data_IF_534551463201
#
_entry.id   IF_534551463201
#
_cell.length_a   1.000
_cell.length_b   1.000
_cell.length_c   1.000
_cell.angle_alpha   90.00
_cell.angle_beta   90.00
_cell.angle_gamma   90.00
#
_symmetry.space_group_name_H-M   'P 1'
#
loop_
_entity.id
_entity.type
_entity.pdbx_description
1 polymer ?
#
# COMPACT_ATOMS: atom_id res chain seq x y z
N UNK A 1 -19.41 -8.57 7.27
CA UNK A 1 -17.70 -8.39 6.28
C UNK A 1 -17.13 -7.93 5.86
N UNK A 2 -16.18 -7.58 6.08
CA UNK A 2 -15.58 -6.39 5.47
C UNK A 2 -14.91 -7.15 4.25
N UNK A 3 -14.91 -5.96 3.12
CA UNK A 3 -15.26 -6.36 2.03
C UNK A 3 -13.51 -6.00 1.51
N UNK A 4 -12.97 -7.09 0.66
CA UNK A 4 -11.67 -7.21 0.06
C UNK A 4 -11.67 -5.94 -0.82
N UNK A 5 -12.30 -5.68 -1.55
CA UNK A 5 -12.29 -4.82 -2.40
C UNK A 5 -11.84 -3.52 -2.07
N UNK A 6 -13.19 -3.04 -0.97
CA UNK A 6 -12.87 -2.21 0.05
C UNK A 6 -11.73 -1.69 0.41
N UNK A 7 -10.74 -2.84 1.27
CA UNK A 7 -10.03 -2.82 1.76
C UNK A 7 -8.78 -2.80 0.86
N UNK A 8 -8.80 -3.35 -0.89
CA UNK A 8 -7.84 -3.05 -1.78
C UNK A 8 -8.04 -1.66 -2.22
N UNK A 9 -8.90 -1.07 -2.90
CA UNK A 9 -9.05 0.75 -2.80
C UNK A 9 -8.77 1.43 -1.51
N UNK A 10 -9.51 1.44 -0.72
CA UNK A 10 -8.39 2.18 0.66
C UNK A 10 -7.11 2.05 0.41
N UNK A 11 -6.25 0.88 0.66
CA UNK A 11 -4.99 0.64 0.53
C UNK A 11 -4.30 1.24 -0.73
N UNK A 12 -5.02 1.19 -2.03
CA UNK A 12 -4.43 1.58 -3.07
C UNK A 12 -4.14 3.36 -3.06
N UNK A 13 -5.63 4.25 -2.77
CA UNK A 13 -5.70 5.04 -2.67
C UNK A 13 -4.37 5.91 -1.28
N UNK A 14 -4.60 5.18 -0.66
CA UNK A 14 -3.89 5.79 0.76
C UNK A 14 -2.94 4.90 0.87
N UNK A 15 -1.96 4.12 1.08
CA UNK A 15 -0.90 3.31 1.83
C UNK A 15 -1.79 2.99 3.48
N UNK A 16 -1.39 1.79 3.16
CA UNK A 16 -2.59 0.84 4.96
C UNK A 16 -4.06 1.60 5.26
N UNK A 17 -4.34 2.06 4.40
CA UNK A 17 -5.79 2.63 4.85
C UNK A 17 -6.73 1.48 4.65
N UNK A 18 -6.68 0.70 3.98
CA UNK A 18 -7.37 -0.68 3.78
C UNK A 18 -7.42 -1.77 4.89
N UNK A 19 -5.53 -2.16 5.61
CA UNK A 19 -5.28 -2.36 6.86
C UNK A 19 -5.80 -1.90 7.93
N UNK A 20 -6.17 -0.09 7.61
CA UNK A 20 -6.83 0.11 9.46
C UNK A 20 -8.11 0.28 9.33
N UNK A 21 -9.27 -0.05 8.21
CA UNK A 21 -10.15 -0.43 7.59
C UNK A 21 -10.41 -2.04 8.31
N UNK A 22 -9.67 -2.76 8.20
CA UNK A 22 -10.10 -4.06 8.68
C UNK A 22 -9.60 -4.18 10.17
N UNK A 23 -9.13 -3.21 10.88
CA UNK A 23 -8.90 -2.74 12.15
C UNK A 23 -7.39 -3.16 12.63
N UNK A 24 -6.43 -3.43 11.71
CA UNK A 24 -5.09 -3.80 11.93
C UNK A 24 -4.18 -2.89 12.04
N UNK A 25 -4.14 -1.74 13.04
CA UNK A 25 -3.85 -0.43 13.11
C UNK A 25 -2.34 -0.02 12.46
N UNK A 26 -1.55 -1.82 13.71
CA UNK A 26 -0.48 -1.98 13.29
C UNK A 26 0.63 -1.91 12.08
N UNK A 27 -0.15 -2.89 11.26
CA UNK A 27 0.13 -3.53 9.95
C UNK A 27 -0.54 -2.21 9.23
N UNK A 28 -1.39 -1.35 9.09
CA UNK A 28 -1.25 -0.06 8.53
C UNK A 28 -0.18 1.28 8.74
N UNK A 29 0.01 1.27 9.48
CA UNK A 29 1.30 2.05 10.14
C UNK A 29 2.72 1.46 9.39
N UNK A 30 2.50 0.63 9.42
CA UNK A 30 4.17 -0.24 8.79
C UNK A 30 3.88 0.34 7.56
N UNK A 31 2.52 -0.48 6.80
CA UNK A 31 2.76 -0.49 5.43
C UNK A 31 2.76 1.19 4.83
N UNK A 32 2.12 2.22 5.95
CA UNK A 32 2.40 3.96 5.68
C UNK A 32 3.73 4.05 5.50
N UNK A 33 4.35 3.62 6.29
CA UNK A 33 5.59 4.02 6.75
C UNK A 33 6.54 3.04 5.32
N UNK A 34 6.46 2.20 5.20
CA UNK A 34 7.28 1.25 4.33
C UNK A 34 7.16 1.81 3.01
N UNK A 35 6.35 2.50 2.50
CA UNK A 35 5.49 3.09 1.00
C UNK A 35 6.09 4.57 1.04
N UNK A 36 6.10 5.20 2.14
CA UNK A 36 6.96 6.81 2.41
C UNK A 36 8.31 6.09 2.30
N UNK A 37 9.14 5.22 2.91
CA UNK A 37 10.71 4.98 2.89
C UNK A 37 10.93 5.09 1.56
N UNK A 38 10.09 3.95 1.02
CA UNK A 38 10.50 3.78 -0.54
C UNK A 38 10.28 5.03 -1.62
N UNK A 39 9.66 5.64 -1.34
CA UNK A 39 9.12 6.59 -2.11
C UNK A 39 10.07 8.11 -2.03
N UNK A 40 10.46 8.38 -0.66
CA UNK A 40 11.60 9.32 -0.54
C UNK A 40 13.07 8.56 -0.53
N UNK A 41 13.00 7.22 -0.51
CA UNK A 41 14.46 6.67 -0.87
C UNK A 41 14.49 6.98 -2.64
N UNK A 42 13.33 6.61 -3.32
CA UNK A 42 13.77 7.15 -4.87
C UNK A 42 13.67 8.24 -5.41
N UNK A 43 13.14 9.59 -5.01
CA UNK A 43 13.54 10.98 -4.76
C UNK A 43 14.39 11.03 -4.68
N UNK A 44 15.25 10.65 -3.58
CA UNK A 44 17.10 11.05 -2.87
C UNK A 44 18.05 10.38 -3.85
N UNK A 45 17.76 9.19 -4.38
CA UNK A 45 18.46 8.42 -4.40
C UNK A 45 18.81 7.99 -6.31
N UNK A 46 17.94 8.45 -7.27
CA UNK A 46 17.76 8.16 -8.42
C UNK A 46 18.25 9.37 -9.35
N UNK A 47 18.87 9.68 -10.14
CA UNK A 47 19.19 10.47 -11.16
C UNK A 47 17.78 11.14 -11.61
N UNK A 48 18.03 12.25 -11.74
CA UNK A 48 16.39 13.40 -11.95
C UNK A 48 16.13 12.83 -13.17
N UNK A 49 16.71 12.92 -13.98
CA UNK A 49 16.12 12.01 -15.27
C UNK A 49 15.49 10.38 -15.11
N UNK A 50 16.14 9.79 -14.28
CA UNK A 50 15.78 8.40 -14.16
C UNK A 50 14.04 8.83 -13.30
N UNK A 51 14.27 9.45 -11.78
CA UNK A 51 12.90 9.92 -10.98
C UNK A 51 12.05 10.33 -12.32
N UNK A 52 12.26 11.65 -13.28
CA UNK A 52 11.45 12.09 -13.93
C UNK A 52 10.08 10.99 -15.06
N UNK A 53 11.36 9.84 -15.24
CA UNK A 53 10.73 8.65 -16.22
C UNK A 53 10.07 7.64 -15.68
N UNK A 54 10.52 7.34 -14.14
CA UNK A 54 10.25 6.56 -13.76
C UNK A 54 9.19 6.63 -12.44
N UNK A 55 9.62 7.77 -11.80
CA UNK A 55 8.89 7.89 -10.30
C UNK A 55 7.23 7.65 -10.26
N UNK A 56 6.63 7.66 -11.63
CA UNK A 56 5.16 7.60 -11.08
C UNK A 56 4.62 6.14 -11.08
N UNK A 57 5.69 4.96 -11.89
CA UNK A 57 5.93 3.59 -11.98
C UNK A 57 6.38 2.87 -10.60
N UNK A 58 6.80 3.41 -9.44
CA UNK A 58 7.21 3.73 -8.17
C UNK A 58 5.97 3.79 -7.37
N UNK A 59 5.42 4.83 -7.88
CA UNK A 59 3.97 5.50 -7.03
C UNK A 59 3.13 3.84 -7.39
N UNK A 60 3.04 3.96 -8.87
CA UNK A 60 1.76 2.70 -9.05
C UNK A 60 1.85 1.11 -8.35
N UNK A 61 3.24 0.61 -8.23
CA UNK A 61 3.66 -0.21 -7.99
C UNK A 61 3.57 0.19 -6.23
N UNK A 62 3.98 0.88 -5.42
CA UNK A 62 3.68 1.04 -4.14
C UNK A 62 1.83 0.86 -3.61
N UNK A 63 0.95 2.07 -4.66
CA UNK A 63 -0.53 1.72 -4.67
C UNK A 63 -0.75 -0.28 -4.42
N UNK A 64 -0.29 -0.64 -5.57
CA UNK A 64 -0.83 -1.61 -6.01
C UNK A 64 -0.18 -2.83 -4.62
N UNK A 65 0.75 -2.51 -4.62
CA UNK A 65 1.40 -3.39 -3.50
C UNK A 65 0.77 -3.11 -1.86
N UNK A 66 0.33 -2.16 -1.41
CA UNK A 66 -0.28 -2.09 -0.43
C UNK A 66 -1.70 -2.47 -0.41
N UNK A 67 -2.14 -1.79 -1.53
CA UNK A 67 -3.77 -2.76 -1.93
C UNK A 67 -3.79 -4.35 -1.75
N UNK A 68 -3.08 -4.88 -2.44
CA UNK A 68 -2.78 -6.40 -2.07
C UNK A 68 -2.56 -7.18 -1.22
N UNK A 69 -1.93 -6.18 -0.64
CA UNK A 69 -1.95 -6.61 0.84
C UNK A 69 -2.89 -6.52 1.76
N UNK A 70 -3.66 -5.44 1.73
CA UNK A 70 -5.05 -5.41 2.39
C UNK A 70 -6.01 -6.15 2.04
N UNK A 71 -5.67 -6.56 0.63
CA UNK A 71 -7.32 -7.59 -0.15
C UNK A 71 -6.45 -8.84 0.22
N UNK A 72 -5.39 -9.62 0.31
CA UNK A 72 -4.85 -10.49 0.97
C UNK A 72 -5.39 -10.94 2.28
N UNK A 73 -5.05 -9.84 3.15
CA UNK A 73 -5.49 -9.70 4.43
C UNK A 73 -7.11 -9.90 4.98
N UNK A 74 -7.72 -9.08 4.13
CA UNK A 74 -9.32 -9.29 4.28
C UNK A 74 -9.80 -10.77 3.52
N UNK A 75 -9.42 -11.28 2.87
CA UNK A 75 -9.66 -12.63 2.06
C UNK A 75 -8.96 -13.22 3.26
N UNK A 76 -8.51 -13.61 4.10
CA UNK A 76 -7.53 -14.08 4.48
C UNK A 76 -8.46 -14.35 6.28
N UNK A 77 -9.39 -13.24 7.14
CA UNK A 77 -10.15 -12.95 7.66
C UNK A 77 -11.42 -13.44 7.36
N UNK A 78 -11.72 -13.28 6.15
CA UNK A 78 -13.13 -14.49 5.47
C UNK A 78 -13.19 -15.35 5.58
N UNK A 79 -11.75 -16.62 5.30
CA UNK A 79 -11.39 -17.81 5.75
C UNK A 79 -11.34 -18.61 6.57
N UNK A 80 -10.80 -17.63 7.99
CA UNK A 80 -10.79 -18.35 9.26
C UNK A 80 -11.75 -17.91 10.34
N UNK A 81 -13.56 -18.22 9.20
CA UNK A 81 -14.67 -17.95 10.22
C UNK A 81 -15.68 -18.79 9.60
#
# INVERSE_FOLDING_TARGET
MKNPIVALLLSFFIPGAGLAYLGNWKDAIINFVIVFVIGVAAFFLLPAETWARFGQYIMFACAGGSGGIAYGRAKAMQAKR
#
